data_IF_996342806595
#
_entry.id   IF_996342806595
#
_cell.length_a   1.000
_cell.length_b   1.000
_cell.length_c   1.000
_cell.angle_alpha   90.00
_cell.angle_beta   90.00
_cell.angle_gamma   90.00
#
_symmetry.space_group_name_H-M   'P 1'
#
loop_
_entity.id
_entity.type
_entity.pdbx_description
1 polymer ?
#
# COMPACT_ATOMS: atom_id res chain seq x y z
N UNK A 1 -19.58 -9.01 31.57
CA UNK A 1 -18.35 -8.56 30.82
C UNK A 1 -17.99 -7.83 29.54
N UNK A 2 -16.97 -6.80 30.00
CA UNK A 2 -16.92 -6.19 28.41
C UNK A 2 -15.95 -7.46 27.78
N UNK A 3 -16.70 -7.61 26.02
CA UNK A 3 -15.79 -8.50 25.73
C UNK A 3 -14.66 -7.95 24.96
N UNK A 4 -13.38 -8.79 25.23
CA UNK A 4 -12.29 -8.09 24.63
C UNK A 4 -12.41 -8.82 23.42
N UNK A 5 -11.39 -8.37 21.73
CA UNK A 5 -11.14 -8.41 21.36
C UNK A 5 -9.76 -9.08 20.94
N UNK A 6 -9.57 -9.46 20.00
CA UNK A 6 -8.00 -10.77 19.95
C UNK A 6 -7.50 -11.14 18.72
N UNK A 7 -6.85 -10.43 18.16
CA UNK A 7 -5.75 -10.52 16.79
C UNK A 7 -4.56 -10.55 17.42
N UNK A 8 -3.46 -11.77 16.71
CA UNK A 8 -2.19 -11.45 16.31
C UNK A 8 -1.71 -10.16 14.77
N UNK A 9 -0.69 -9.64 14.67
CA UNK A 9 -0.34 -8.55 14.20
C UNK A 9 0.40 -9.29 12.95
N UNK A 10 1.05 -8.92 11.88
CA UNK A 10 2.12 -9.75 11.51
C UNK A 10 2.98 -9.61 11.46
N UNK A 11 3.72 -9.50 13.02
CA UNK A 11 5.25 -9.34 13.42
C UNK A 11 4.61 -10.64 14.58
N UNK A 12 3.70 -11.26 14.75
CA UNK A 12 3.41 -12.41 16.01
C UNK A 12 2.92 -11.66 17.30
N UNK A 13 2.74 -10.95 17.44
CA UNK A 13 2.50 -9.32 18.42
C UNK A 13 0.37 -9.88 18.71
N UNK A 14 0.34 -10.36 20.01
CA UNK A 14 -0.71 -10.74 20.85
C UNK A 14 -1.32 -9.08 21.20
N UNK A 15 -2.84 -8.95 20.35
CA UNK A 15 -3.11 -7.92 20.91
C UNK A 15 -4.61 -8.24 21.73
N UNK A 16 -5.09 -8.04 23.10
CA UNK A 16 -5.92 -8.01 23.17
C UNK A 16 -6.84 -6.63 24.67
N UNK A 17 -7.56 -6.12 23.18
CA UNK A 17 -7.96 -4.85 23.86
C UNK A 17 -9.38 -4.96 24.05
N UNK A 18 -10.01 -3.94 24.78
CA UNK A 18 -11.60 -3.38 24.24
C UNK A 18 -12.14 -3.33 23.01
N UNK A 19 -13.01 -3.44 22.27
CA UNK A 19 -13.60 -2.58 21.01
C UNK A 19 -12.76 -1.44 20.90
N UNK A 20 -12.31 -1.09 19.89
CA UNK A 20 -11.61 0.37 20.07
C UNK A 20 -12.49 1.77 19.76
N UNK A 21 -12.56 2.60 20.10
CA UNK A 21 -12.96 3.70 19.96
C UNK A 21 -12.77 5.02 19.57
N UNK A 22 -11.11 5.14 19.65
CA UNK A 22 -10.14 6.17 19.54
C UNK A 22 -8.68 5.66 18.57
N UNK A 23 -9.01 5.45 17.25
CA UNK A 23 -7.92 4.93 16.44
C UNK A 23 -6.98 5.54 15.49
N UNK A 24 -5.80 5.41 15.97
CA UNK A 24 -5.13 6.54 15.09
C UNK A 24 -4.35 5.39 14.01
N UNK A 25 -4.10 6.16 12.59
CA UNK A 25 -3.65 5.28 11.73
C UNK A 25 -2.36 6.03 10.83
N UNK A 26 -1.31 5.29 10.64
CA UNK A 26 -0.09 5.89 10.34
C UNK A 26 0.43 5.33 8.70
N UNK A 27 -1.01 5.01 8.13
CA UNK A 27 -0.17 4.62 6.58
C UNK A 27 -1.63 5.07 6.04
N UNK A 28 -1.35 5.39 5.11
CA UNK A 28 -2.33 6.07 3.69
C UNK A 28 -3.40 4.83 3.47
N UNK A 29 -2.92 3.79 3.02
CA UNK A 29 -3.69 2.29 2.56
C UNK A 29 -4.54 2.56 3.39
N UNK A 30 -4.61 1.78 4.96
CA UNK A 30 -5.16 1.34 5.86
C UNK A 30 -6.14 2.56 6.46
N UNK A 31 -5.34 3.93 6.23
CA UNK A 31 -6.39 4.81 6.57
C UNK A 31 -7.51 4.74 5.93
N UNK A 32 -7.48 4.95 4.35
CA UNK A 32 -8.63 4.15 3.32
C UNK A 32 -9.62 2.58 4.07
N UNK A 33 -8.92 1.93 4.18
CA UNK A 33 -9.72 0.79 4.16
C UNK A 33 -10.45 1.17 6.17
N UNK A 34 -10.00 1.75 7.20
CA UNK A 34 -10.56 2.41 8.20
C UNK A 34 -12.09 3.05 7.47
N UNK A 35 -11.72 3.64 6.96
CA UNK A 35 -13.00 4.48 6.37
C UNK A 35 -13.99 3.44 5.50
N UNK A 36 -13.87 2.84 4.85
CA UNK A 36 -14.56 1.81 4.04
C UNK A 36 -15.09 0.84 4.73
N UNK A 37 -14.66 0.57 6.05
CA UNK A 37 -15.26 -0.34 7.45
C UNK A 37 -16.15 0.35 7.93
N UNK A 38 -16.24 1.65 7.53
CA UNK A 38 -17.46 2.66 8.63
C UNK A 38 -16.64 3.29 9.80
N UNK A 39 -15.59 3.30 9.54
CA UNK A 39 -15.09 4.37 11.33
C UNK A 39 -14.91 5.35 11.25
N UNK A 40 -15.15 6.11 10.42
CA UNK A 40 -15.29 7.36 10.65
C UNK A 40 -15.45 8.19 12.52
N UNK A 41 -16.05 7.76 12.74
CA UNK A 41 -16.52 8.11 13.87
C UNK A 41 -15.29 8.21 15.19
N UNK A 42 -15.00 6.74 14.66
CA UNK A 42 -13.63 6.70 15.93
C UNK A 42 -12.23 7.00 15.39
N UNK A 43 -11.80 7.05 14.07
CA UNK A 43 -10.55 7.56 13.64
C UNK A 43 -10.21 9.18 14.26
N UNK A 44 -9.44 8.80 14.86
CA UNK A 44 -9.13 10.64 15.59
C UNK A 44 -7.70 10.82 14.63
N UNK A 45 -6.98 10.26 14.51
CA UNK A 45 -5.63 10.93 14.01
C UNK A 45 -5.05 10.08 12.57
N UNK A 46 -4.91 10.99 11.82
CA UNK A 46 -4.10 10.12 10.34
C UNK A 46 -2.58 10.91 10.49
N UNK A 47 -1.85 10.53 9.59
CA UNK A 47 -0.76 11.32 9.20
C UNK A 47 -1.38 12.42 8.05
N UNK A 48 -0.07 12.91 7.50
CA UNK A 48 -0.72 13.97 6.43
C UNK A 48 -0.29 13.50 5.42
N UNK A 49 0.18 12.60 4.81
CA UNK A 49 -0.14 11.27 4.23
C UNK A 49 -1.32 10.66 3.33
N UNK A 50 -2.16 10.51 4.70
CA UNK A 50 -3.29 10.40 4.67
C UNK A 50 -4.50 11.09 3.15
N UNK A 51 -4.10 10.71 2.29
CA UNK A 51 -5.22 11.53 1.10
C UNK A 51 -6.34 11.19 0.77
N UNK A 52 -6.95 10.24 1.30
CA UNK A 52 -8.18 9.22 1.19
C UNK A 52 -8.81 8.61 2.43
N UNK A 53 -9.58 9.03 2.72
CA UNK A 53 -10.94 9.73 2.40
C UNK A 53 -10.42 11.36 2.56
N UNK A 54 -10.48 12.35 1.51
CA UNK A 54 -10.29 13.79 1.31
C UNK A 54 -10.73 14.36 2.60
N UNK A 55 -12.08 14.07 2.96
CA UNK A 55 -12.28 14.70 4.05
C UNK A 55 -11.69 14.94 5.43
N UNK A 56 -11.33 13.46 5.54
CA UNK A 56 -10.54 13.25 6.85
C UNK A 56 -9.33 14.20 7.12
N UNK A 57 -8.82 14.60 5.89
CA UNK A 57 -7.54 15.47 5.57
C UNK A 57 -8.13 16.91 7.10
N UNK A 58 -9.62 17.40 6.25
CA UNK A 58 -9.90 18.39 6.48
C UNK A 58 -10.35 17.97 8.93
N UNK A 59 -10.51 16.83 8.61
CA UNK A 59 -11.75 16.07 10.45
C UNK A 59 -10.93 16.05 11.14
N UNK A 60 -9.88 14.91 10.78
CA UNK A 60 -8.62 14.40 11.94
C UNK A 60 -7.75 14.83 12.01
N UNK A 61 -7.08 14.69 13.38
CA UNK A 61 -5.64 15.59 13.89
C UNK A 61 -4.68 15.28 12.76
N UNK A 62 -4.10 15.68 12.76
CA UNK A 62 -2.52 15.16 11.94
C UNK A 62 -1.37 14.80 12.34
N UNK A 63 -1.30 14.25 12.75
CA UNK A 63 -0.05 12.96 13.61
C UNK A 63 1.42 13.19 13.16
N UNK A 64 1.75 13.95 12.06
CA UNK A 64 3.38 14.02 11.57
C UNK A 64 2.74 13.10 10.07
N UNK A 65 4.13 12.78 9.94
CA UNK A 65 4.33 11.71 8.56
C UNK A 65 4.42 10.45 8.90
N UNK A 66 4.87 9.60 8.21
CA UNK A 66 5.13 7.97 8.42
C UNK A 66 6.48 7.46 8.80
N UNK A 67 6.71 8.47 8.71
CA UNK A 67 8.28 8.05 9.10
C UNK A 67 8.78 9.22 10.23
N UNK A 68 8.00 10.20 10.71
CA UNK A 68 8.30 11.32 11.78
C UNK A 68 7.06 11.38 12.57
N UNK A 69 6.79 11.05 13.41
CA UNK A 69 5.37 10.96 14.49
C UNK A 69 5.54 12.77 15.19
N UNK A 70 3.82 12.96 15.72
CA UNK A 70 4.01 13.59 16.33
C UNK A 70 3.64 12.90 17.46
N UNK A 71 4.38 12.82 18.69
CA UNK A 71 3.75 12.10 19.79
C UNK A 71 3.21 12.33 20.80
N UNK A 72 3.37 14.05 20.77
CA UNK A 72 2.79 14.82 21.88
C UNK A 72 1.57 14.90 21.47
N UNK A 73 1.02 15.15 20.08
CA UNK A 73 -0.66 15.04 19.23
C UNK A 73 -0.86 13.83 19.31
N UNK A 74 -0.55 12.37 19.10
CA UNK A 74 -1.08 11.00 19.75
C UNK A 74 -1.30 11.10 20.69
N UNK A 75 -0.22 11.56 21.86
CA UNK A 75 -0.81 11.32 23.00
C UNK A 75 -1.97 12.23 23.74
N UNK A 76 -2.21 13.34 22.96
CA UNK A 76 -3.53 14.13 23.36
C UNK A 76 -4.55 13.25 22.88
N UNK A 77 -4.79 12.57 21.88
CA UNK A 77 -5.49 11.95 20.99
C UNK A 77 -5.81 10.55 21.73
N UNK A 78 -5.33 10.54 23.05
CA UNK A 78 -5.97 9.16 23.70
C UNK A 78 -6.10 7.71 22.59
N UNK A 79 -5.05 7.72 21.71
CA UNK A 79 -5.76 6.17 21.49
C UNK A 79 -5.66 4.89 22.01
N UNK A 80 -7.20 4.20 21.56
CA UNK A 80 -6.93 2.67 22.31
C UNK A 80 -6.82 1.53 21.17
N UNK A 81 -6.06 2.40 19.95
CA UNK A 81 -5.77 1.23 18.82
C UNK A 81 -4.76 2.24 17.82
N UNK A 82 -3.49 1.78 18.03
CA UNK A 82 -2.96 2.59 16.89
C UNK A 82 -2.53 1.36 15.69
N UNK A 83 -2.72 1.67 14.09
CA UNK A 83 -2.55 0.96 13.25
C UNK A 83 -1.72 1.36 12.09
N UNK A 84 -0.30 0.32 11.77
CA UNK A 84 1.14 0.86 10.84
C UNK A 84 0.95 -0.15 10.14
N UNK A 85 2.23 -0.20 9.55
CA UNK A 85 2.71 -0.73 8.62
C UNK A 85 4.47 -0.81 8.89
N UNK A 86 5.15 -1.72 8.93
CA UNK A 86 6.58 -2.41 9.19
C UNK A 86 7.44 -1.93 8.40
N UNK A 87 7.18 -1.95 6.99
CA UNK A 87 7.60 -0.95 6.03
C UNK A 87 7.64 0.39 5.80
N UNK A 88 6.70 0.66 6.21
CA UNK A 88 6.48 2.32 5.83
C UNK A 88 6.57 3.36 7.01
N UNK A 89 6.83 3.12 8.10
CA UNK A 89 6.65 2.98 9.64
C UNK A 89 8.11 3.11 10.16
N UNK A 90 8.90 3.81 10.35
CA UNK A 90 10.42 3.78 11.06
C UNK A 90 10.05 2.77 12.78
N UNK A 91 11.04 1.97 13.03
CA UNK A 91 10.73 1.39 14.39
C UNK A 91 10.78 2.01 15.09
N UNK A 92 11.87 2.86 15.54
CA UNK A 92 12.43 3.12 16.94
C UNK A 92 10.69 4.22 17.65
N UNK A 93 9.95 5.04 16.55
CA UNK A 93 8.64 5.27 16.90
C UNK A 93 7.69 4.64 17.22
N UNK A 94 7.31 3.45 16.26
CA UNK A 94 6.76 2.15 16.81
C UNK A 94 7.09 2.14 18.04
N UNK A 95 8.31 1.57 18.51
CA UNK A 95 8.57 0.74 19.56
C UNK A 95 8.62 1.73 20.99
N UNK A 96 8.47 3.30 20.47
CA UNK A 96 8.24 4.31 21.52
C UNK A 96 6.26 4.33 21.96
N UNK A 97 5.75 3.80 20.57
CA UNK A 97 4.22 3.71 21.03
C UNK A 97 3.82 2.62 21.32
N UNK A 98 4.40 1.62 21.24
CA UNK A 98 4.25 0.64 22.33
C UNK A 98 4.64 0.31 23.72
N UNK A 99 5.60 1.46 24.29
CA UNK A 99 5.50 2.07 25.59
C UNK A 99 4.07 1.87 25.98
N UNK A 100 2.96 2.86 25.68
CA UNK A 100 2.02 3.50 25.94
C UNK A 100 0.10 2.95 25.47
N UNK A 101 0.47 2.77 23.81
CA UNK A 101 -0.60 2.00 23.17
C UNK A 101 -1.01 0.65 23.27
N UNK A 102 -1.99 0.28 22.65
CA UNK A 102 -1.86 -0.76 21.73
C UNK A 102 -1.38 -0.60 20.20
N UNK A 103 -0.69 -1.36 19.66
CA UNK A 103 0.31 -0.96 18.60
C UNK A 103 -0.23 -2.25 17.37
N UNK A 104 -1.04 -2.02 16.59
CA UNK A 104 -1.20 -3.10 15.59
C UNK A 104 -0.43 -2.83 14.35
N UNK A 105 0.88 -3.81 14.25
CA UNK A 105 1.64 -3.67 12.60
C UNK A 105 0.94 -4.70 11.81
N UNK A 106 1.10 -4.31 10.58
CA UNK A 106 0.95 -5.28 8.82
C UNK A 106 2.10 -5.50 8.69
N UNK A 107 2.32 -6.82 7.71
CA UNK A 107 3.86 -6.60 6.93
C UNK A 107 3.40 -7.36 5.93
N UNK A 108 2.90 -6.71 5.00
CA UNK A 108 2.53 -7.03 3.66
C UNK A 108 3.10 -7.31 2.45
N UNK A 109 3.44 -7.89 1.90
CA UNK A 109 4.23 -8.44 0.68
C UNK A 109 3.47 -9.50 -0.19
N UNK A 110 2.82 -10.56 0.56
CA UNK A 110 2.09 -11.20 -0.80
C UNK A 110 0.49 -10.71 -0.75
N UNK A 111 -0.02 -11.04 -1.26
CA UNK A 111 -1.89 -10.87 -1.55
C UNK A 111 -2.60 -11.12 -0.23
N UNK A 112 -2.66 -12.67 0.28
CA UNK A 112 -2.89 -12.62 1.13
C UNK A 112 -2.86 -12.26 2.14
N UNK A 113 -1.72 -11.85 2.50
CA UNK A 113 -1.30 -11.28 3.79
C UNK A 113 -2.33 -9.92 3.48
N UNK A 114 -2.34 -8.90 2.34
CA UNK A 114 -2.75 -7.72 2.43
C UNK A 114 -5.12 -8.43 2.69
N UNK A 115 -5.42 -9.29 2.48
CA UNK A 115 -6.63 -9.70 2.61
C UNK A 115 -6.93 -10.58 4.49
N UNK A 116 -5.43 -11.36 4.80
CA UNK A 116 -5.52 -11.41 6.14
C UNK A 116 -5.40 -10.05 6.93
N UNK A 117 -5.13 -8.87 6.58
CA UNK A 117 -4.88 -7.53 6.94
C UNK A 117 -6.15 -7.61 6.96
N UNK A 118 -6.90 -6.92 6.15
CA UNK A 118 -8.37 -6.45 6.34
C UNK A 118 -9.04 -7.49 7.14
N UNK A 119 -9.12 -8.79 7.34
CA UNK A 119 -9.71 -9.37 8.45
C UNK A 119 -9.00 -9.39 9.68
N UNK A 120 -8.39 -8.99 9.93
CA UNK A 120 -7.65 -9.17 11.10
C UNK A 120 -7.88 -7.46 11.75
N UNK A 121 -8.07 -6.21 11.13
CA UNK A 121 -8.51 -5.07 11.37
C UNK A 121 -10.00 -5.08 11.42
N UNK A 122 -10.83 -5.77 10.37
CA UNK A 122 -11.98 -5.85 10.78
C UNK A 122 -12.34 -6.32 12.17
N UNK A 123 -11.87 -7.64 12.33
CA UNK A 123 -12.11 -8.32 13.87
C UNK A 123 -11.93 -7.28 14.65
N UNK A 124 -10.60 -6.59 15.18
CA UNK A 124 -10.73 -5.58 16.06
C UNK A 124 -11.51 -4.56 16.51
N UNK A 125 -12.26 -4.07 15.53
CA UNK A 125 -12.72 -3.27 14.88
C UNK A 125 -14.21 -3.59 15.17
N UNK A 126 -14.83 -4.89 15.41
CA UNK A 126 -16.02 -5.11 15.02
C UNK A 126 -16.59 -5.10 13.91
N UNK A 127 -16.25 -5.08 12.59
CA UNK A 127 -16.78 -5.04 11.31
C UNK A 127 -16.51 -5.97 10.28
N UNK A 128 -16.64 -7.31 10.96
CA UNK A 128 -16.57 -8.33 10.56
C UNK A 128 -17.22 -8.34 9.00
N UNK A 129 -18.17 -8.18 9.32
CA UNK A 129 -19.24 -8.44 7.78
C UNK A 129 -18.96 -7.32 6.82
N UNK A 130 -18.70 -6.28 7.00
CA UNK A 130 -18.04 -5.43 5.58
C UNK A 130 -16.29 -5.98 5.36
N UNK A 131 -15.59 -6.46 6.21
CA UNK A 131 -14.65 -6.58 6.14
C UNK A 131 -14.45 -8.39 4.97
N UNK A 132 -15.41 -9.17 5.44
CA UNK A 132 -15.76 -9.85 4.31
C UNK A 132 -15.90 -9.51 3.30
N UNK A 133 -17.06 -8.28 3.15
CA UNK A 133 -17.90 -8.18 1.72
C UNK A 133 -16.37 -7.64 1.01
N UNK A 134 -15.63 -6.68 1.45
CA UNK A 134 -14.61 -6.37 0.77
C UNK A 134 -13.42 -7.52 0.15
N UNK A 135 -12.97 -8.60 1.09
CA UNK A 135 -12.28 -9.62 0.90
C UNK A 135 -13.21 -10.06 -0.35
N UNK A 136 -14.78 -10.78 -0.15
CA UNK A 136 -15.08 -11.65 -1.32
C UNK A 136 -15.34 -10.68 -2.65
N UNK A 137 -15.30 -9.06 -2.61
CA UNK A 137 -15.44 -8.54 -4.29
C UNK A 137 -14.07 -8.87 -4.29
N UNK A 138 -13.20 -7.97 -3.89
CA UNK A 138 -11.18 -8.29 -4.36
C UNK A 138 -11.05 -9.48 -5.11
N UNK A 139 -11.38 -10.48 -4.20
CA UNK A 139 -10.98 -12.32 -4.70
C UNK A 139 -12.01 -12.34 -6.18
N UNK A 140 -13.21 -11.68 -5.65
CA UNK A 140 -13.93 -11.57 -7.19
C UNK A 140 -13.08 -11.47 -8.66
N UNK A 141 -13.01 -9.97 -8.41
CA UNK A 141 -12.17 -9.02 -8.92
C UNK A 141 -10.87 -9.26 -9.75
N UNK A 142 -10.39 -9.94 -8.83
CA UNK A 142 -8.88 -10.08 -9.24
C UNK A 142 -8.88 -11.83 -10.30
N UNK A 143 -9.87 -12.51 -9.49
CA UNK A 143 -10.29 -13.64 -10.45
C UNK A 143 -10.49 -13.40 -11.75
N UNK A 144 -11.15 -12.10 -12.19
CA UNK A 144 -12.15 -11.93 -13.33
C UNK A 144 -10.70 -11.00 -14.26
N UNK A 145 -9.37 -10.68 -13.44
CA UNK A 145 -9.03 -10.40 -13.99
C UNK A 145 -8.31 -10.58 -15.48
N UNK A 146 -8.63 -10.66 -16.60
CA UNK A 146 -7.37 -10.53 -17.34
C UNK A 146 -5.92 -10.21 -17.37
N UNK A 147 -5.47 -11.56 -18.23
CA UNK A 147 -4.23 -11.79 -17.48
C UNK A 147 -3.60 -10.73 -18.76
N UNK A 148 -2.52 -9.90 -18.62
CA UNK A 148 -1.66 -9.31 -19.43
C UNK A 148 -0.59 -10.74 -20.33
N UNK A 149 -0.22 -10.40 -21.19
CA UNK A 149 0.52 -10.82 -21.98
C UNK A 149 1.45 -11.13 -20.97
N UNK A 150 2.72 -12.15 -21.14
CA UNK A 150 3.90 -12.14 -20.68
C UNK A 150 5.16 -11.06 -21.14
N UNK A 151 4.49 -9.62 -20.89
CA UNK A 151 5.46 -8.83 -21.36
C UNK A 151 6.21 -8.75 -20.25
N UNK A 152 7.67 -8.12 -20.07
CA UNK A 152 8.55 -7.62 -19.51
C UNK A 152 8.92 -6.72 -19.02
N UNK A 153 8.16 -5.89 -17.89
CA UNK A 153 8.22 -4.89 -16.72
C UNK A 153 8.61 -4.52 -16.21
N UNK A 154 9.02 -3.06 -16.05
CA UNK A 154 9.69 -2.54 -15.09
C UNK A 154 9.05 -1.30 -14.43
N UNK A 155 9.06 -1.47 -13.54
CA UNK A 155 8.46 -0.78 -11.94
C UNK A 155 9.40 0.05 -11.42
N UNK A 156 9.49 1.46 -12.19
CA UNK A 156 9.97 2.88 -11.37
C UNK A 156 8.94 3.26 -10.56
N UNK A 157 10.27 3.43 -9.10
CA UNK A 157 9.22 4.04 -8.09
C UNK A 157 9.91 5.62 -7.37
N UNK A 158 11.31 5.86 -7.65
CA UNK A 158 12.21 6.37 -7.74
C UNK A 158 12.98 7.15 -8.72
N UNK A 159 13.50 8.45 -8.42
CA UNK A 159 14.75 8.96 -9.08
C UNK A 159 15.34 9.69 -8.51
N UNK A 160 17.04 9.41 -8.97
CA UNK A 160 17.76 10.05 -8.22
C UNK A 160 18.54 9.69 -7.01
N UNK A 161 18.58 8.14 -6.62
CA UNK A 161 18.91 7.70 -7.85
C UNK A 161 17.38 6.93 -8.87
N UNK A 162 17.69 6.30 -9.77
CA UNK A 162 16.36 5.51 -10.23
C UNK A 162 16.59 3.84 -8.99
N UNK A 163 14.91 3.63 -9.17
CA UNK A 163 15.16 2.77 -8.11
C UNK A 163 13.69 2.02 -8.76
N UNK A 164 13.85 0.43 -8.55
CA UNK A 164 12.62 -0.17 -9.05
C UNK A 164 12.06 -1.09 -8.09
N UNK A 165 11.06 -1.40 -8.15
CA UNK A 165 10.42 -2.69 -7.17
C UNK A 165 10.85 -4.23 -7.48
N UNK A 166 11.31 -4.78 -6.72
CA UNK A 166 11.82 -5.94 -6.97
C UNK A 166 11.28 -7.01 -6.28
N UNK A 167 11.52 -8.42 -6.36
CA UNK A 167 11.02 -9.37 -5.52
C UNK A 167 10.80 -8.81 -3.51
N UNK A 168 10.07 -9.51 -3.31
CA UNK A 168 9.71 -9.09 -1.69
C UNK A 168 9.33 -7.84 -1.47
N UNK A 169 8.35 -7.16 -2.67
CA UNK A 169 7.49 -5.92 -2.34
C UNK A 169 6.11 -6.40 -2.73
N UNK A 170 5.01 -6.16 -2.31
CA UNK A 170 3.68 -5.71 -2.66
C UNK A 170 3.63 -5.76 -3.80
N UNK A 171 4.29 -4.45 -4.48
CA UNK A 171 4.16 -4.20 -5.78
C UNK A 171 4.57 -5.40 -7.14
N UNK A 172 6.00 -5.95 -6.60
CA UNK A 172 5.97 -7.09 -7.71
C UNK A 172 4.68 -8.36 -7.70
N UNK A 173 4.17 -8.75 -6.42
CA UNK A 173 2.65 -9.50 -6.21
C UNK A 173 2.01 -8.75 -7.18
N UNK A 174 1.91 -7.77 -6.78
CA UNK A 174 0.48 -7.12 -7.92
C UNK A 174 0.90 -7.19 -9.80
N UNK A 175 2.29 -6.73 -9.76
CA UNK A 175 2.85 -7.11 -11.41
C UNK A 175 2.23 -8.34 -11.47
N UNK A 176 2.82 -9.59 -10.86
CA UNK A 176 2.87 -11.09 -11.08
C UNK A 176 1.28 -11.38 -11.55
N UNK A 177 0.49 -11.08 -10.43
CA UNK A 177 -1.05 -11.28 -10.37
C UNK A 177 -1.47 -10.46 -11.75
N UNK A 178 -1.21 -9.82 -12.52
CA UNK A 178 -1.66 -8.93 -13.67
C UNK A 178 -1.26 -10.09 -15.07
N UNK A 179 -0.13 -10.70 -15.11
CA UNK A 179 0.77 -11.43 -15.83
C UNK A 179 2.26 -10.81 -16.03
N UNK A 180 1.91 -9.70 -16.10
CA UNK A 180 3.16 -9.37 -16.69
C UNK A 180 4.37 -10.11 -15.79
N UNK A 181 5.69 -9.96 -16.39
CA UNK A 181 7.10 -10.48 -15.93
C UNK A 181 7.61 -9.34 -15.42
N UNK A 182 7.83 -8.96 -14.05
CA UNK A 182 9.45 -8.30 -13.31
C UNK A 182 10.57 -8.33 -14.04
N UNK A 183 11.47 -7.34 -14.45
CA UNK A 183 12.39 -7.70 -14.85
C UNK A 183 13.17 -7.78 -13.95
N UNK A 184 13.02 -7.20 -12.60
CA UNK A 184 13.58 -7.42 -11.60
C UNK A 184 13.60 -8.35 -10.16
N UNK A 185 12.59 -9.65 -10.92
CA UNK A 185 12.27 -10.66 -10.21
C UNK A 185 13.45 -11.38 -9.45
N UNK A 186 14.81 -10.73 -9.99
CA UNK A 186 15.70 -12.05 -9.29
C UNK A 186 16.25 -10.72 -8.29
N UNK A 187 16.15 -9.83 -8.21
CA UNK A 187 16.91 -8.64 -7.50
C UNK A 187 15.77 -8.45 -5.73
N UNK A 188 16.21 -8.11 -4.79
CA UNK A 188 15.64 -7.87 -3.71
C UNK A 188 14.57 -6.24 -3.58
N UNK A 189 13.75 -6.40 -2.92
CA UNK A 189 13.07 -4.82 -2.65
C UNK A 189 13.46 -3.74 -3.34
N UNK A 190 13.90 -2.93 -3.17
CA UNK A 190 14.39 -1.51 -3.96
C UNK A 190 15.58 -1.55 -4.36
N UNK A 191 16.02 -2.22 -5.69
CA UNK A 191 17.27 -1.73 -5.88
C UNK A 191 17.73 -0.57 -7.14
N UNK A 192 18.62 -0.03 -6.49
CA UNK A 192 19.16 1.46 -7.07
C UNK A 192 19.83 0.66 -8.39
N UNK A 193 19.67 1.57 -9.39
CA UNK A 193 19.58 1.00 -11.29
C UNK A 193 20.46 1.81 -11.51
N UNK A 194 21.56 1.33 -12.30
CA UNK A 194 21.55 2.76 -13.23
C UNK A 194 21.69 2.57 -14.85
N UNK A 195 21.19 3.53 -15.61
CA UNK A 195 21.10 3.48 -16.33
C UNK A 195 21.37 2.58 -17.92
N UNK A 196 23.00 1.87 -17.40
CA UNK A 196 23.29 0.90 -18.47
C UNK A 196 22.52 0.01 -17.58
N UNK A 197 22.31 -0.87 -16.52
CA UNK A 197 20.97 -1.80 -15.81
C UNK A 197 19.99 -1.74 -16.57
N UNK A 198 19.64 -0.53 -16.72
CA UNK A 198 17.93 -0.47 -17.26
C UNK A 198 17.68 -0.71 -18.45
N UNK A 199 18.82 -0.52 -19.31
CA UNK A 199 19.13 -1.13 -20.96
C UNK A 199 19.43 -2.45 -21.06
N UNK A 200 20.49 -2.72 -20.15
CA UNK A 200 20.43 -4.48 -19.93
C UNK A 200 19.29 -5.13 -19.72
N UNK A 201 18.70 -5.05 -18.91
CA UNK A 201 17.41 -5.58 -18.50
C UNK A 201 16.00 -5.77 -19.81
N UNK A 202 16.15 -4.75 -20.59
CA UNK A 202 15.16 -4.36 -21.98
C UNK A 202 14.24 -4.45 -21.73
N UNK A 203 13.40 -4.11 -20.85
CA UNK A 203 11.58 -4.04 -20.69
C UNK A 203 11.00 -3.79 -21.77
N UNK A 204 9.74 -4.41 -22.15
CA UNK A 204 8.80 -3.91 -23.17
C UNK A 204 7.99 -3.04 -22.70
N UNK A 205 7.77 -2.86 -21.44
CA UNK A 205 6.88 -1.84 -20.84
C UNK A 205 7.69 -1.27 -19.38
N UNK A 206 7.72 0.03 -19.35
CA UNK A 206 8.42 0.76 -18.18
C UNK A 206 7.06 1.88 -17.63
N UNK A 207 6.85 1.29 -16.49
CA UNK A 207 6.15 2.05 -15.31
C UNK A 207 6.72 3.08 -14.40
N UNK A 208 5.76 4.18 -14.91
CA UNK A 208 6.52 5.47 -14.05
C UNK A 208 5.67 5.77 -12.58
N UNK A 209 5.95 5.98 -11.73
CA UNK A 209 4.85 5.95 -10.63
C UNK A 209 4.53 6.96 -10.17
N UNK A 210 3.40 7.27 -10.14
CA UNK A 210 2.86 8.59 -9.57
C UNK A 210 3.39 8.96 -7.90
N UNK A 211 4.08 7.72 -7.20
CA UNK A 211 4.63 7.74 -5.49
C UNK A 211 5.66 6.66 -5.80
N UNK A 212 6.04 6.72 -5.03
CA UNK A 212 6.70 7.81 -3.70
C UNK A 212 6.86 9.51 -4.54
N UNK A 213 8.02 8.89 -5.13
CA UNK A 213 8.16 9.96 -6.39
C UNK A 213 7.39 10.50 -7.18
N UNK A 214 7.25 11.57 -7.29
CA UNK A 214 5.84 12.53 -8.05
C UNK A 214 6.48 12.23 -9.62
N UNK A 215 6.64 11.19 -10.21
CA UNK A 215 6.78 10.78 -12.19
C UNK A 215 5.49 11.85 -12.55
N UNK A 216 6.41 12.59 -13.38
CA UNK A 216 5.59 13.10 -14.61
C UNK A 216 5.79 13.46 -15.69
N UNK A 217 5.47 13.73 -16.86
CA UNK A 217 5.53 13.69 -18.38
C UNK A 217 6.67 14.27 -18.74
N UNK A 218 7.66 14.68 -18.00
CA UNK A 218 9.04 15.37 -17.89
C UNK A 218 9.97 14.62 -18.10
N UNK A 219 9.80 13.34 -17.13
CA UNK A 219 10.44 11.91 -17.21
C UNK A 219 10.21 10.90 -18.20
N UNK A 220 9.31 10.97 -18.81
CA UNK A 220 9.10 9.95 -20.08
C UNK A 220 10.16 9.99 -21.25
N UNK A 221 10.56 11.31 -21.49
CA UNK A 221 11.70 11.19 -22.81
C UNK A 221 13.09 10.81 -21.82
N UNK A 222 13.48 11.18 -20.74
CA UNK A 222 14.74 10.93 -19.87
C UNK A 222 14.84 9.27 -20.02
N UNK A 223 13.56 8.43 -19.69
CA UNK A 223 13.58 6.73 -19.60
C UNK A 223 13.62 6.47 -21.48
N UNK A 224 12.97 7.42 -22.63
CA UNK A 224 12.65 6.55 -23.38
C UNK A 224 14.05 7.10 -24.08
N UNK A 225 15.00 7.87 -24.14
CA UNK A 225 16.31 8.06 -24.43
C UNK A 225 16.98 6.60 -23.72
N UNK A 226 16.64 6.07 -22.75
CA UNK A 226 18.06 5.17 -22.25
C UNK A 226 16.96 3.49 -23.37
N UNK A 227 15.70 3.49 -23.31
CA UNK A 227 14.95 2.52 -23.78
C UNK A 227 14.03 3.03 -25.18
N UNK A 228 14.84 3.42 -26.12
CA UNK A 228 14.21 3.70 -27.35
C UNK A 228 12.77 2.92 -27.35
N UNK A 229 12.93 1.62 -27.46
CA UNK A 229 12.20 0.58 -28.00
C UNK A 229 10.54 0.05 -27.13
N UNK A 230 11.02 0.63 -25.54
CA UNK A 230 9.86 -0.15 -24.64
C UNK A 230 8.72 1.34 -24.72
N UNK A 231 7.46 0.95 -24.65
CA UNK A 231 6.69 1.82 -23.91
C UNK A 231 6.06 2.08 -22.74
N UNK A 232 6.29 3.61 -22.44
CA UNK A 232 6.50 4.33 -21.35
C UNK A 232 5.26 4.74 -21.09
N UNK A 233 5.03 4.70 -19.53
CA UNK A 233 3.88 4.86 -19.15
C UNK A 233 3.60 5.57 -17.84
N UNK A 234 3.19 6.87 -17.26
CA UNK A 234 2.86 7.14 -16.01
C UNK A 234 1.61 6.02 -15.15
N UNK A 235 1.93 5.72 -14.30
CA UNK A 235 0.53 4.83 -13.53
C UNK A 235 0.52 5.69 -12.37
N UNK A 236 -0.75 5.27 -11.99
CA UNK A 236 -1.11 5.38 -10.93
C UNK A 236 -0.39 4.42 -9.68
N UNK A 237 0.34 5.09 -9.13
CA UNK A 237 1.22 4.15 -7.81
C UNK A 237 0.28 3.58 -6.89
N UNK A 238 -0.70 4.22 -5.98
CA UNK A 238 -1.83 3.56 -5.47
C UNK A 238 -2.50 2.58 -5.96
N UNK A 239 -2.14 1.92 -7.00
CA UNK A 239 -3.11 0.76 -7.57
C UNK A 239 -2.09 -0.32 -7.36
N UNK A 240 -0.51 -0.58 -7.13
CA UNK A 240 0.19 -1.33 -7.39
C UNK A 240 0.58 -1.69 -5.95
N UNK A 241 0.64 -0.03 -5.15
CA UNK A 241 1.62 -0.19 -3.54
C UNK A 241 0.50 -0.29 -2.30
N UNK A 242 -0.91 -0.08 -2.57
CA UNK A 242 -1.74 0.22 -1.93
C UNK A 242 -2.59 -1.19 -1.18
N UNK A 243 -2.41 -1.96 -0.65
CA UNK A 243 -2.81 -2.85 0.48
C UNK A 243 -4.53 -2.96 0.78
N UNK A 244 -5.68 -3.40 0.85
CA UNK A 244 -6.48 -2.97 1.78
C UNK A 244 -8.06 -2.72 0.56
N UNK A 245 -8.51 -2.16 0.92
CA UNK A 245 -9.77 -1.31 -0.34
C UNK A 245 -9.71 -0.84 -1.04
N UNK A 246 -8.29 -0.39 -1.50
CA UNK A 246 -7.75 -0.12 -2.81
C UNK A 246 -7.24 -0.91 -3.80
N UNK A 247 -7.48 -2.29 -3.10
CA UNK A 247 -7.50 -3.58 -4.22
C UNK A 247 -9.57 -3.96 -4.79
N UNK A 248 -10.32 -3.35 -4.58
CA UNK A 248 -11.48 -3.01 -5.02
C UNK A 248 -11.29 -2.47 -6.51
N UNK A 249 -10.37 -1.04 -6.39
CA UNK A 249 -10.15 -0.74 -7.77
C UNK A 249 -9.37 -0.88 -8.99
N UNK A 250 -8.18 -1.32 -8.25
CA UNK A 250 -7.08 -1.89 -9.17
C UNK A 250 -7.31 -2.74 -10.00
N UNK A 251 -8.38 -4.11 -10.05
CA UNK A 251 -8.63 -4.64 -11.47
C UNK A 251 -9.22 -3.92 -12.74
N UNK A 252 -9.92 -2.71 -11.99
CA UNK A 252 -10.70 -2.09 -13.65
C UNK A 252 -9.36 -1.07 -13.89
N UNK A 253 -8.65 -0.55 -12.79
CA UNK A 253 -7.63 0.72 -13.34
C UNK A 253 -6.63 -0.17 -14.16
N UNK A 254 -6.15 -2.21 -14.16
CA UNK A 254 -5.61 -3.02 -15.15
C UNK A 254 -6.22 -3.16 -16.25
N UNK A 255 -7.31 -3.07 -16.35
CA UNK A 255 -8.27 -2.98 -17.48
C UNK A 255 -7.72 -2.10 -18.30
N UNK A 256 -7.67 -0.98 -18.17
CA UNK A 256 -7.43 0.52 -18.47
C UNK A 256 -6.10 0.74 -19.47
N UNK A 257 -5.34 0.04 -18.27
CA UNK A 257 -3.97 0.21 -18.57
C UNK A 257 -3.67 -0.84 -19.64
N UNK A 258 -4.18 -1.93 -19.63
CA UNK A 258 -4.48 -2.93 -21.15
C UNK A 258 -4.57 -2.27 -21.68
N UNK A 259 -5.82 -1.76 -22.05
CA UNK A 259 -5.87 -0.62 -23.10
C UNK A 259 -5.00 0.19 -23.70
N UNK A 260 -4.30 0.94 -22.70
CA UNK A 260 -3.36 2.33 -23.25
C UNK A 260 -2.17 1.26 -24.02
N UNK A 261 -1.66 0.07 -23.25
CA UNK A 261 -0.48 -0.60 -23.44
C UNK A 261 -1.50 -1.09 -25.53
N UNK A 262 -2.11 -1.02 -25.87
CA UNK A 262 -1.99 -1.51 -26.88
C UNK A 262 -2.86 -3.09 -26.96
N UNK A 263 -2.91 -3.95 -25.54
CA UNK A 263 -3.20 -5.56 -25.79
C UNK A 263 -4.96 -5.43 -25.58
N UNK A 264 -5.10 -5.63 -26.55
CA UNK A 264 -7.08 -6.23 -26.87
C UNK A 264 -7.04 -7.39 -26.01
#
# INVERSE_FOLDING_TARGET
MKYKVVSTDHRNTRIEIDPPQRIVSLVPSQTELLFDLGLDDRVVGITKFCVRPEKWKKTKAVIGGTKNFHFDVIESLHPDLIIGNKEENYEEGIVRLEEFFPVWMSDIVEFQQALDMIRSISLLTQTERKGAAIIDTIEKRFKRLYQFPPLRALYLMWRNPWMGAANGTFINTIIKRTGLINVLEDEMRYPELSASKIKELDPRVVFLSSEPFPFNPKYLQEVQDILPRAKILLVDGEMFSWYGSRLLHAPAYFRKLREMLGIV
#
